data_IF_602179824282
#
_entry.id   IF_602179824282
#
_cell.length_a   1.000
_cell.length_b   1.000
_cell.length_c   1.000
_cell.angle_alpha   90.00
_cell.angle_beta   90.00
_cell.angle_gamma   90.00
#
_symmetry.space_group_name_H-M   'P 1'
#
loop_
_entity.id
_entity.type
_entity.pdbx_description
1 polymer ?
#
# COMPACT_ATOMS: atom_id res chain seq x y z
N UNK A 1 13.06 10.35 -8.77
CA UNK A 1 12.01 9.81 -7.58
C UNK A 1 11.31 8.65 -8.49
N UNK A 2 11.85 7.28 -8.04
CA UNK A 2 11.62 5.99 -8.21
C UNK A 2 10.69 6.00 -7.61
N UNK A 3 9.41 5.57 -8.32
CA UNK A 3 8.13 5.01 -7.32
C UNK A 3 7.31 3.88 -7.98
N UNK A 4 7.23 2.65 -6.81
CA UNK A 4 6.22 2.06 -7.62
C UNK A 4 4.98 1.69 -6.55
N UNK A 5 4.11 1.79 -7.66
CA UNK A 5 2.49 1.64 -6.73
C UNK A 5 2.00 0.16 -6.64
N UNK A 6 1.87 -0.19 -5.33
CA UNK A 6 1.34 -1.50 -5.42
C UNK A 6 0.10 -1.81 -5.74
N UNK A 7 -0.44 -2.97 -6.63
CA UNK A 7 -1.71 -3.65 -6.64
C UNK A 7 -2.68 -2.17 -7.33
N UNK A 8 -1.90 -1.59 -8.34
CA UNK A 8 -2.77 -0.28 -8.72
C UNK A 8 -4.29 -0.53 -9.35
N UNK A 9 -4.35 -1.81 -9.96
CA UNK A 9 -5.47 -2.44 -10.16
C UNK A 9 -6.41 -2.82 -9.40
N UNK A 10 -6.55 -3.50 -8.43
CA UNK A 10 -7.13 -3.30 -7.09
C UNK A 10 -7.50 -2.46 -5.95
N UNK A 11 -6.47 -1.87 -5.55
CA UNK A 11 -6.17 -0.74 -4.63
C UNK A 11 -6.39 0.36 -5.23
N UNK A 12 -7.31 0.79 -5.95
CA UNK A 12 -7.62 2.12 -6.18
C UNK A 12 -8.91 2.91 -6.47
N UNK A 13 -9.22 2.75 -5.42
CA UNK A 13 -11.08 2.87 -4.68
C UNK A 13 -10.94 4.44 -4.45
N UNK A 14 -10.35 5.00 -3.64
CA UNK A 14 -10.18 6.55 -3.46
C UNK A 14 -9.50 7.53 -4.39
N UNK A 15 -9.41 7.19 -6.07
CA UNK A 15 -8.54 8.91 -6.57
C UNK A 15 -7.10 7.62 -6.49
N UNK A 16 -6.03 7.09 -6.44
CA UNK A 16 -4.82 7.01 -6.07
C UNK A 16 -4.01 7.30 -7.20
N UNK A 17 -4.82 7.23 -8.37
CA UNK A 17 -4.24 7.70 -9.82
C UNK A 17 -3.93 8.98 -9.83
N UNK A 18 -4.98 9.70 -8.93
CA UNK A 18 -4.89 11.21 -8.94
C UNK A 18 -3.69 11.61 -8.23
N UNK A 19 -3.60 10.98 -6.81
CA UNK A 19 -2.01 10.89 -6.01
C UNK A 19 -1.18 10.83 -6.88
N UNK A 20 -0.81 10.20 -7.12
CA UNK A 20 0.26 9.53 -8.31
C UNK A 20 0.44 11.14 -9.38
N UNK A 21 -0.25 11.07 -10.03
CA UNK A 21 -0.28 12.35 -10.97
C UNK A 21 0.04 13.78 -10.15
N UNK A 22 -0.45 14.10 -9.19
CA UNK A 22 -0.18 15.24 -8.59
C UNK A 22 1.38 14.91 -8.41
N UNK A 23 1.83 14.06 -7.16
CA UNK A 23 3.17 13.84 -6.96
C UNK A 23 4.04 13.79 -8.10
N UNK A 24 4.01 13.12 -9.33
CA UNK A 24 4.52 13.60 -10.92
C UNK A 24 4.50 14.51 -11.03
N UNK A 25 3.49 15.26 -10.89
CA UNK A 25 3.46 16.99 -11.26
C UNK A 25 4.72 17.70 -10.72
N UNK A 26 4.45 17.21 -9.38
CA UNK A 26 5.64 18.07 -8.41
C UNK A 26 6.77 18.26 -9.05
N UNK A 27 6.72 16.42 -8.93
CA UNK A 27 8.33 16.31 -8.93
C UNK A 27 8.79 16.69 -9.78
N UNK A 28 8.20 17.15 -10.89
CA UNK A 28 8.89 17.64 -12.50
C UNK A 28 8.78 19.15 -12.46
N UNK A 29 8.08 19.74 -11.32
CA UNK A 29 8.39 21.14 -11.44
C UNK A 29 9.44 21.59 -10.22
N UNK A 30 9.86 20.97 -9.76
CA UNK A 30 11.25 20.98 -8.87
C UNK A 30 12.11 20.40 -9.53
N UNK A 31 12.07 20.15 -10.51
CA UNK A 31 13.17 19.25 -11.26
C UNK A 31 13.72 18.17 -11.19
N UNK A 32 12.65 17.44 -10.34
CA UNK A 32 13.15 15.93 -9.83
C UNK A 32 12.75 14.99 -11.02
N UNK A 33 13.51 14.15 -11.84
CA UNK A 33 13.12 12.91 -12.32
C UNK A 33 11.82 12.09 -11.26
N UNK A 34 10.99 11.73 -12.47
CA UNK A 34 9.84 10.43 -11.87
C UNK A 34 9.50 9.64 -13.08
N UNK A 35 10.07 8.70 -12.17
CA UNK A 35 9.35 7.24 -12.91
C UNK A 35 8.20 6.30 -12.04
N UNK A 36 7.55 6.00 -12.63
CA UNK A 36 6.15 5.30 -11.90
C UNK A 36 6.20 3.78 -12.53
N UNK A 37 6.28 2.96 -11.95
CA UNK A 37 6.18 1.43 -12.04
C UNK A 37 4.94 0.86 -11.25
N UNK A 38 4.10 -0.08 -11.26
CA UNK A 38 3.35 -0.85 -11.07
C UNK A 38 3.84 -2.21 -10.49
N UNK A 39 3.03 -2.83 -9.54
CA UNK A 39 3.26 -4.11 -9.31
C UNK A 39 2.33 -4.27 -8.75
N UNK A 40 1.73 -5.37 -9.45
CA UNK A 40 0.55 -6.34 -9.24
C UNK A 40 0.51 -7.79 -8.39
N UNK A 41 -0.62 -8.52 -8.06
CA UNK A 41 -0.41 -9.83 -7.64
C UNK A 41 0.55 -10.82 -8.63
N UNK A 42 1.61 -11.37 -8.55
CA UNK A 42 2.29 -12.56 -8.84
C UNK A 42 3.58 -11.95 -9.52
N UNK A 43 3.61 -10.59 -9.71
CA UNK A 43 4.39 -9.57 -10.47
C UNK A 43 6.05 -9.54 -9.40
N UNK A 44 7.26 -10.18 -10.05
CA UNK A 44 8.49 -10.10 -9.18
C UNK A 44 8.90 -8.86 -9.17
N UNK A 45 9.04 -7.90 -8.15
CA UNK A 45 9.88 -6.92 -8.72
C UNK A 45 10.55 -6.31 -7.28
N UNK A 46 11.93 -6.37 -7.45
CA UNK A 46 12.53 -5.74 -6.06
C UNK A 46 12.47 -4.33 -5.53
N UNK A 47 11.64 -4.40 -4.44
CA UNK A 47 11.33 -3.26 -3.82
C UNK A 47 11.86 -2.00 -3.53
N UNK A 48 13.36 -2.84 -2.80
CA UNK A 48 14.25 -1.82 -2.55
C UNK A 48 15.09 -1.00 -3.25
N UNK A 49 14.98 -1.12 -4.76
CA UNK A 49 14.96 -0.31 -5.78
C UNK A 49 14.76 0.91 -6.12
N UNK A 50 13.29 1.21 -5.36
CA UNK A 50 12.11 2.24 -5.46
C UNK A 50 12.48 2.78 -4.39
N UNK A 51 12.36 4.50 -4.39
CA UNK A 51 12.59 5.61 -3.52
C UNK A 51 10.99 5.52 -2.54
N UNK A 52 9.84 5.05 -3.12
CA UNK A 52 9.15 5.09 -2.74
C UNK A 52 8.05 3.90 -2.60
N UNK A 53 7.41 3.40 -2.09
CA UNK A 53 6.53 2.40 -2.14
C UNK A 53 5.29 2.63 -1.69
N UNK A 54 3.98 2.69 -2.31
CA UNK A 54 3.12 3.19 -2.50
C UNK A 54 1.72 1.82 -2.76
N UNK A 55 1.10 2.27 -1.65
CA UNK A 55 -0.07 1.44 -1.57
C UNK A 55 -1.40 2.29 -1.01
N UNK A 56 -1.97 2.17 -1.62
CA UNK A 56 -3.45 2.36 -1.71
C UNK A 56 -4.87 2.04 -0.50
N UNK A 57 -5.90 2.41 -0.72
CA UNK A 57 -6.88 1.65 -0.50
C UNK A 57 -8.14 0.53 -0.81
N UNK A 58 -8.70 -0.53 -0.77
CA UNK A 58 -9.67 -0.83 -1.29
C UNK A 58 -10.73 -1.53 -0.44
N UNK A 59 -11.75 -2.13 -1.37
CA UNK A 59 -12.90 -2.68 -0.77
C UNK A 59 -11.77 -4.00 0.12
N UNK A 60 -12.73 -4.46 1.28
CA UNK A 60 -12.36 -5.57 2.04
C UNK A 60 -12.30 -6.74 1.51
N UNK A 61 -12.82 -7.11 0.00
CA UNK A 61 -12.72 -8.48 -0.44
C UNK A 61 -11.47 -8.39 -1.18
N UNK A 62 -11.23 -7.35 -2.08
CA UNK A 62 -10.37 -6.47 -2.29
C UNK A 62 -8.59 -6.68 -1.53
N UNK A 63 -8.72 -6.06 -0.55
CA UNK A 63 -7.57 -6.25 0.55
C UNK A 63 -7.49 -7.75 0.49
N UNK A 64 -8.20 -8.59 0.67
CA UNK A 64 -8.20 -9.93 1.33
C UNK A 64 -7.84 -10.72 0.21
N UNK A 65 -8.02 -10.74 -1.00
CA UNK A 65 -7.55 -11.34 -2.14
C UNK A 65 -5.78 -11.14 -2.05
N UNK A 66 -5.63 -10.18 -1.97
CA UNK A 66 -4.33 -9.68 -2.09
C UNK A 66 -2.95 -10.04 -0.92
N UNK A 67 -4.02 -10.18 0.31
CA UNK A 67 -2.91 -10.42 1.35
C UNK A 67 -2.02 -11.67 1.15
N UNK A 68 -2.10 -12.97 0.16
CA UNK A 68 -1.30 -14.07 -0.02
C UNK A 68 -0.02 -13.27 -0.63
N UNK A 69 -0.56 -12.54 -1.37
CA UNK A 69 0.68 -12.10 -1.99
C UNK A 69 1.38 -10.99 -1.80
N UNK A 70 0.97 -10.04 -0.77
CA UNK A 70 1.27 -9.23 0.06
C UNK A 70 2.41 -9.75 1.33
N UNK A 71 2.10 -10.83 2.17
CA UNK A 71 3.07 -11.42 3.24
C UNK A 71 3.64 -12.69 2.19
N UNK A 72 3.84 -12.78 1.06
CA UNK A 72 5.11 -13.18 -0.09
C UNK A 72 6.15 -12.20 0.14
N UNK A 73 5.79 -11.24 0.35
CA UNK A 73 6.43 -9.68 0.08
C UNK A 73 7.33 -8.81 1.30
N UNK A 74 6.35 -9.36 2.56
CA UNK A 74 7.10 -9.04 3.78
C UNK A 74 8.34 -8.82 4.26
N UNK A 75 9.46 -9.86 3.58
CA UNK A 75 11.16 -9.47 3.10
C UNK A 75 11.40 -8.64 2.34
N UNK A 76 11.17 -8.84 1.78
CA UNK A 76 11.64 -7.39 0.17
C UNK A 76 11.01 -6.46 0.85
N UNK A 77 9.70 -6.16 1.28
CA UNK A 77 9.94 -4.54 1.73
C UNK A 77 10.20 -4.00 3.06
N UNK A 78 10.46 -5.18 4.06
CA UNK A 78 11.65 -4.83 5.25
C UNK A 78 12.91 -4.29 4.53
N UNK A 79 13.30 -5.44 3.42
CA UNK A 79 14.39 -4.73 3.05
C UNK A 79 14.57 -3.67 2.55
N UNK A 80 13.65 -3.09 1.93
CA UNK A 80 13.20 -1.74 1.15
C UNK A 80 13.23 -0.59 2.03
N UNK A 81 12.35 -0.99 3.28
CA UNK A 81 12.44 -0.36 4.61
C UNK A 81 13.96 -0.08 5.37
N UNK A 82 14.75 -1.02 5.33
CA UNK A 82 16.06 -0.95 6.14
C UNK A 82 17.15 -0.11 5.13
N UNK A 83 16.46 0.00 3.68
CA UNK A 83 17.84 0.83 2.61
C UNK A 83 16.96 2.12 2.46
N UNK A 84 15.92 2.41 3.27
CA UNK A 84 15.44 3.82 3.28
C UNK A 84 14.30 4.10 2.34
N UNK A 85 13.65 3.18 1.43
CA UNK A 85 12.87 3.51 1.11
C UNK A 85 11.56 4.06 1.69
N UNK A 86 10.64 4.90 1.59
CA UNK A 86 9.95 5.38 1.74
C UNK A 86 8.40 5.05 1.63
N UNK A 87 7.71 4.52 2.81
CA UNK A 87 6.31 3.43 2.23
C UNK A 87 5.10 4.86 2.76
N UNK A 88 4.37 4.64 1.73
CA UNK A 88 3.07 5.36 2.05
C UNK A 88 1.72 4.79 2.06
N UNK A 89 0.93 4.52 2.72
CA UNK A 89 0.08 4.39 2.86
C UNK A 89 -1.09 5.10 3.66
N UNK A 90 -1.91 4.53 2.26
CA UNK A 90 -3.52 5.37 2.83
C UNK A 90 -4.59 4.25 2.78
N UNK A 91 -5.45 4.71 3.93
CA UNK A 91 -6.61 4.16 4.29
C UNK A 91 -6.15 2.59 4.31
N UNK A 92 -6.51 1.45 3.72
CA UNK A 92 -6.57 -0.33 3.82
C UNK A 92 -4.82 -0.38 3.67
N UNK A 93 -3.94 0.39 3.08
CA UNK A 93 -2.81 -0.03 2.96
C UNK A 93 -2.34 -0.13 4.48
N UNK A 94 -2.85 1.40 4.94
CA UNK A 94 -2.30 1.64 6.57
C UNK A 94 -2.78 0.15 7.47
N UNK A 95 -4.03 -0.48 7.07
CA UNK A 95 -4.44 -1.25 7.79
C UNK A 95 -3.87 -2.76 7.71
N UNK A 96 -3.98 -2.65 6.28
CA UNK A 96 -2.69 -4.03 5.53
C UNK A 96 -1.13 -4.31 6.47
N UNK A 97 -0.73 -3.03 7.03
CA UNK A 97 0.62 -2.93 7.57
C UNK A 97 0.94 -3.19 9.26
N UNK A 98 -0.33 -3.09 9.90
CA UNK A 98 -1.09 -3.41 10.74
C UNK A 98 -0.96 -4.60 11.52
N UNK A 99 -1.02 -5.30 12.88
CA UNK A 99 -1.23 -6.09 13.07
C UNK A 99 -2.31 -7.06 12.60
N UNK A 100 -3.51 -6.44 12.51
CA UNK A 100 -5.05 -6.81 12.10
C UNK A 100 -5.86 -5.96 11.97
N UNK A 101 -6.76 -5.93 11.52
CA UNK A 101 -8.55 -5.42 11.49
C UNK A 101 -9.52 -6.19 11.76
N UNK A 102 -10.46 -5.67 12.05
CA UNK A 102 -11.45 -5.97 12.31
C UNK A 102 -11.93 -5.97 11.18
N UNK A 103 -12.87 -6.27 9.63
CA UNK A 103 -13.39 -6.04 8.07
C UNK A 103 -15.13 -6.44 8.84
N UNK A 104 -16.03 -5.17 8.25
CA UNK A 104 -17.26 -4.68 8.16
C UNK A 104 -18.30 -5.79 8.71
N UNK A 105 -17.80 -7.37 8.17
CA UNK A 105 -18.35 -8.14 8.38
C UNK A 105 -17.79 -9.10 9.75
N UNK A 106 -17.45 -8.31 10.45
CA UNK A 106 -16.91 -8.65 11.56
C UNK A 106 -15.61 -10.09 11.49
N UNK A 107 -15.33 -10.43 10.06
CA UNK A 107 -13.98 -10.80 10.21
C UNK A 107 -12.58 -10.45 10.31
N UNK A 108 -11.76 -11.15 10.76
CA UNK A 108 -10.51 -10.43 11.56
C UNK A 108 -9.02 -10.74 10.31
N UNK A 109 -8.85 -9.63 10.10
CA UNK A 109 -7.87 -9.92 8.49
C UNK A 109 -6.62 -9.26 9.19
N UNK A 110 -5.80 -10.68 9.36
CA UNK A 110 -4.36 -10.27 9.62
C UNK A 110 -3.19 -9.03 8.39
N UNK A 111 -2.86 -8.68 9.05
CA UNK A 111 -1.86 -7.79 8.22
C UNK A 111 -0.19 -7.94 8.03
N UNK A 112 0.52 -7.27 7.87
CA UNK A 112 2.23 -7.91 8.09
C UNK A 112 2.55 -7.43 9.03
N UNK A 113 1.72 -7.07 10.11
CA UNK A 113 2.46 -6.84 11.58
C UNK A 113 4.07 -5.72 11.83
N UNK A 114 4.17 -5.03 10.64
CA UNK A 114 4.85 -4.23 10.96
C UNK A 114 4.96 -3.20 11.83
N UNK A 115 4.07 -2.45 12.51
CA UNK A 115 3.40 -1.96 13.38
C UNK A 115 2.53 -2.11 14.58
N UNK A 116 2.37 -2.10 15.84
CA UNK A 116 1.95 -2.42 16.99
C UNK A 116 0.53 -1.78 16.49
N UNK A 117 -0.57 -2.15 15.59
CA UNK A 117 -1.92 -1.29 15.36
C UNK A 117 -2.45 -2.28 15.58
N UNK A 118 -4.04 -1.86 15.88
CA UNK A 118 -5.25 -2.77 15.70
C UNK A 118 -6.21 -1.61 15.32
N UNK A 119 -6.71 -2.40 13.94
CA UNK A 119 -7.95 -1.36 14.01
C UNK A 119 -9.47 -1.75 13.86
N UNK A 120 -10.51 -1.55 13.94
CA UNK A 120 -11.54 -1.86 14.06
C UNK A 120 -12.83 -1.11 13.22
N UNK A 121 -13.61 -2.05 12.65
CA UNK A 121 -14.36 -0.88 11.32
C UNK A 121 -15.64 -1.20 12.28
N UNK A 122 -16.31 -0.58 12.41
CA UNK A 122 -17.40 -0.31 12.82
C UNK A 122 -18.74 -0.79 12.09
N UNK A 123 -19.65 -1.20 12.22
CA UNK A 123 -20.53 -1.26 11.17
C UNK A 123 -21.50 -0.84 11.05
N UNK A 124 -21.66 0.39 12.05
CA UNK A 124 -22.53 1.75 11.95
C UNK A 124 -22.19 3.10 11.65
N UNK A 125 -22.02 3.64 10.77
CA UNK A 125 -21.39 4.90 10.08
C UNK A 125 -21.05 6.13 11.78
N UNK A 126 -19.82 6.10 11.59
CA UNK A 126 -18.77 6.78 12.54
C UNK A 126 -19.16 8.76 12.40
N UNK A 127 -19.33 9.44 13.39
CA UNK A 127 -19.20 10.50 13.36
C UNK A 127 -18.04 11.07 13.18
#
# INVERSE_FOLDING_TARGET
MKVVWMYHDIMDLYGDKGNMMVLKKRCLDRGIPFELDTCGIGEEKDLSEYDLIFLGGGADKEQISLIPDLLSRKENIKKAMDEKSFVLLICGGYQLFGQYYIAANNEKISGLQFYDCLLYTSPSPRD
#
